data_IF_399847290622
#
_entry.id   IF_399847290622
#
_cell.length_a   1.000
_cell.length_b   1.000
_cell.length_c   1.000
_cell.angle_alpha   90.00
_cell.angle_beta   90.00
_cell.angle_gamma   90.00
#
_symmetry.space_group_name_H-M   'P 1'
#
loop_
_entity.id
_entity.type
_entity.pdbx_description
1 polymer ?
#
# COMPACT_ATOMS: atom_id res chain seq x y z
N UNK A 1 -10.45 -16.63 -6.65
CA UNK A 1 -9.85 -15.33 -7.65
C UNK A 1 -9.48 -14.15 -6.88
N UNK A 2 -8.40 -14.19 -5.62
CA UNK A 2 -8.51 -13.10 -5.39
C UNK A 2 -7.16 -12.70 -5.03
N UNK A 3 -6.35 -11.54 -5.24
CA UNK A 3 -5.44 -11.75 -4.70
C UNK A 3 -5.12 -10.35 -3.64
N UNK A 4 -4.65 -10.45 -2.81
CA UNK A 4 -4.29 -9.68 -1.59
C UNK A 4 -3.30 -9.13 -1.25
N UNK A 5 -3.18 -7.84 -0.80
CA UNK A 5 -1.87 -7.28 0.05
C UNK A 5 -1.44 -7.57 1.47
N UNK A 6 -0.52 -8.67 1.04
CA UNK A 6 0.37 -9.02 2.36
C UNK A 6 1.52 -8.24 2.82
N UNK A 7 2.16 -8.65 4.48
CA UNK A 7 3.26 -8.17 4.56
C UNK A 7 3.34 -6.36 4.30
N UNK A 8 2.36 -5.38 4.35
CA UNK A 8 2.76 -4.26 4.40
C UNK A 8 4.04 -4.02 4.95
N UNK A 9 5.07 -2.80 4.46
CA UNK A 9 6.02 -2.33 5.19
C UNK A 9 6.06 -0.92 4.52
N UNK A 10 6.43 0.02 5.42
CA UNK A 10 7.19 1.44 5.56
C UNK A 10 8.58 1.64 5.87
N UNK A 11 9.27 1.66 4.93
CA UNK A 11 10.91 1.90 4.54
C UNK A 11 11.35 0.75 5.21
N UNK A 12 10.68 0.07 5.01
CA UNK A 12 11.19 -1.69 5.11
C UNK A 12 10.53 -2.40 6.45
N UNK A 13 9.73 -1.60 7.07
CA UNK A 13 9.58 -1.69 7.94
C UNK A 13 8.16 -2.12 8.43
N UNK A 14 7.67 -2.98 9.68
CA UNK A 14 6.21 -3.14 9.50
C UNK A 14 5.63 -1.91 11.13
N UNK A 15 4.45 -1.10 10.88
CA UNK A 15 4.40 -0.27 11.63
C UNK A 15 5.16 0.52 12.16
N UNK A 16 6.16 1.19 11.53
CA UNK A 16 7.15 2.01 12.08
C UNK A 16 6.75 3.20 12.85
N UNK A 17 7.69 3.35 14.14
CA UNK A 17 7.39 4.77 14.83
C UNK A 17 8.81 5.62 14.56
N UNK A 18 8.15 6.96 14.41
CA UNK A 18 8.71 8.00 14.32
C UNK A 18 9.78 7.99 12.68
N UNK A 19 9.27 7.73 11.85
CA UNK A 19 9.80 8.11 10.86
C UNK A 19 10.09 9.35 10.18
N UNK A 20 10.98 10.37 9.88
CA UNK A 20 11.54 11.30 9.62
C UNK A 20 11.24 11.87 8.14
N UNK A 21 11.51 10.60 7.32
CA UNK A 21 11.22 10.60 5.67
C UNK A 21 9.98 11.27 5.50
N UNK A 22 9.68 12.31 4.28
CA UNK A 22 8.50 12.92 4.38
C UNK A 22 7.85 12.31 2.99
N UNK A 23 8.70 11.29 2.47
CA UNK A 23 8.20 10.65 1.19
C UNK A 23 8.28 9.08 1.13
N UNK A 24 8.42 8.48 2.41
CA UNK A 24 8.68 7.18 2.89
C UNK A 24 7.94 5.98 1.84
N UNK A 25 8.69 4.86 1.34
CA UNK A 25 8.90 4.24 0.29
C UNK A 25 7.68 3.00 1.34
N UNK A 26 6.70 2.78 0.30
CA UNK A 26 5.72 1.50 0.40
C UNK A 26 6.28 0.72 -0.08
N UNK A 27 6.12 -0.73 0.43
CA UNK A 27 5.76 -1.92 -0.34
C UNK A 27 5.01 -2.90 0.32
N UNK A 28 4.26 -3.90 -0.47
CA UNK A 28 3.96 -4.81 -0.39
C UNK A 28 4.06 -6.39 -1.20
N UNK A 29 3.71 -7.28 -0.19
CA UNK A 29 3.60 -8.85 -1.14
C UNK A 29 2.42 -9.08 -1.74
N UNK A 30 2.23 -9.43 -2.76
CA UNK A 30 1.45 -9.92 -3.59
C UNK A 30 0.82 -11.58 -3.18
N UNK A 31 -0.23 -11.91 -2.19
CA UNK A 31 -0.77 -13.38 -2.06
C UNK A 31 -1.97 -13.72 -2.55
N UNK A 32 -2.09 -15.00 -2.78
CA UNK A 32 -2.94 -15.19 -3.49
C UNK A 32 -3.24 -16.83 -2.86
N UNK A 33 -4.41 -17.91 -3.10
CA UNK A 33 -4.56 -19.19 -3.23
C UNK A 33 -3.82 -19.98 -4.35
N UNK A 34 -3.98 -19.41 -5.47
CA UNK A 34 -4.09 -19.60 -7.08
C UNK A 34 -2.39 -19.32 -7.13
N UNK A 35 -2.07 -19.51 -8.63
CA UNK A 35 -0.15 -20.06 -9.06
C UNK A 35 -0.76 -19.15 -10.59
N UNK A 36 0.20 -18.41 -10.57
CA UNK A 36 0.25 -17.62 -12.04
C UNK A 36 -0.29 -16.15 -11.60
N UNK A 37 -0.79 -15.69 -9.96
CA UNK A 37 -1.26 -14.54 -9.84
C UNK A 37 -0.12 -13.10 -10.16
N UNK A 38 -0.46 -12.12 -10.33
CA UNK A 38 0.40 -10.71 -10.53
C UNK A 38 -0.86 -10.20 -10.02
N UNK A 39 -0.25 -8.65 -9.43
CA UNK A 39 -1.23 -7.69 -9.30
C UNK A 39 -1.00 -6.96 -11.11
N UNK A 40 -2.18 -6.28 -11.25
CA UNK A 40 -1.75 -5.01 -12.34
C UNK A 40 -2.10 -3.89 -11.93
N UNK A 41 -2.20 -3.06 -11.01
CA UNK A 41 -3.32 -2.12 -10.78
C UNK A 41 -2.98 -2.22 -9.46
N UNK A 42 -2.75 -0.71 -8.56
CA UNK A 42 -3.25 -0.61 -7.02
C UNK A 42 -3.23 0.55 -6.76
N UNK A 43 -4.05 1.05 -5.57
CA UNK A 43 -4.38 2.13 -5.06
C UNK A 43 -3.69 1.88 -3.63
N UNK A 44 -2.75 3.34 -3.61
CA UNK A 44 -2.55 3.60 -1.84
C UNK A 44 -3.46 4.78 -0.88
N UNK A 45 -3.49 4.67 -0.02
CA UNK A 45 -4.46 5.46 0.55
C UNK A 45 -3.89 5.69 2.25
N UNK A 46 -3.21 6.85 2.33
CA UNK A 46 -3.01 7.05 3.22
C UNK A 46 -3.56 8.29 4.26
N UNK A 47 -3.65 7.90 5.31
CA UNK A 47 -5.01 9.20 6.03
C UNK A 47 -4.41 9.14 7.59
N UNK A 48 -4.79 10.55 8.33
CA UNK A 48 -4.67 11.01 9.31
C UNK A 48 -5.36 10.21 10.58
N UNK A 49 -6.53 9.32 10.16
CA UNK A 49 -7.07 8.50 11.21
C UNK A 49 -7.43 7.58 10.85
N UNK A 50 -7.88 6.45 11.65
CA UNK A 50 -8.74 4.95 10.78
C UNK A 50 -10.30 5.58 10.61
N UNK A 51 -10.94 6.20 10.84
CA UNK A 51 -12.00 6.89 10.53
C UNK A 51 -12.33 7.01 8.97
N UNK A 52 -11.13 8.28 8.65
CA UNK A 52 -10.93 8.78 6.89
C UNK A 52 -10.63 8.13 6.37
N UNK A 53 -9.53 6.73 6.74
CA UNK A 53 -9.87 5.51 6.06
C UNK A 53 -10.69 4.95 5.54
N UNK A 54 -11.69 4.68 7.05
CA UNK A 54 -13.12 3.66 6.72
C UNK A 54 -14.20 4.67 5.73
N UNK A 55 -14.12 5.80 5.68
CA UNK A 55 -14.34 6.86 4.78
C UNK A 55 -13.96 6.79 3.74
N UNK A 56 -13.13 5.86 3.13
CA UNK A 56 -12.30 6.08 1.74
C UNK A 56 -11.97 7.58 1.04
N UNK A 57 -11.31 7.89 2.58
CA UNK A 57 -10.40 9.14 2.19
C UNK A 57 -9.36 9.35 3.03
N UNK A 58 -8.01 9.28 1.82
CA UNK A 58 -7.13 9.60 2.15
C UNK A 58 -6.15 10.73 2.56
N UNK A 59 -6.51 11.40 3.20
CA UNK A 59 -6.62 12.79 3.42
C UNK A 59 -4.85 13.61 3.61
N UNK A 60 -4.20 12.24 3.47
CA UNK A 60 -2.42 12.37 3.38
C UNK A 60 -2.00 12.11 2.05
N UNK A 61 -2.35 11.14 1.68
CA UNK A 61 -2.31 10.48 0.58
C UNK A 61 -2.95 9.88 -0.30
N UNK A 62 -3.63 10.16 -1.87
CA UNK A 62 -4.50 8.71 -2.14
C UNK A 62 -3.63 9.06 -4.01
N UNK A 63 -3.07 7.98 -3.88
CA UNK A 63 -2.55 7.71 -5.34
C UNK A 63 -3.14 7.62 -6.19
N UNK A 64 -4.77 7.47 -6.57
CA UNK A 64 -5.83 7.23 -7.02
C UNK A 64 -5.66 5.39 -7.22
N UNK A 65 -6.34 4.84 -9.10
CA UNK A 65 -6.43 3.62 -9.15
C UNK A 65 -4.79 4.17 -10.90
N UNK A 66 -3.66 3.15 -10.28
CA UNK A 66 -2.44 3.41 -10.54
C UNK A 66 -2.37 2.36 -11.41
N UNK A 67 -2.04 1.93 -12.75
CA UNK A 67 -2.17 0.96 -13.64
C UNK A 67 -0.42 0.87 -13.57
N UNK A 68 0.01 -0.44 -13.13
CA UNK A 68 1.16 -0.58 -12.27
C UNK A 68 1.54 -1.95 -11.39
N UNK A 69 2.14 -2.88 -11.91
CA UNK A 69 2.56 -4.11 -11.29
C UNK A 69 3.85 -3.84 -10.00
N UNK A 70 3.88 -3.09 -9.72
CA UNK A 70 4.90 -2.07 -8.75
C UNK A 70 4.40 -2.80 -7.26
N UNK A 71 5.37 -3.19 -6.48
CA UNK A 71 4.63 -3.77 -5.42
C UNK A 71 5.67 -2.88 -4.52
N UNK A 72 7.37 -2.55 -5.13
CA UNK A 72 8.24 -2.79 -3.72
C UNK A 72 8.59 -0.87 -4.11
N UNK A 73 9.00 -0.32 -2.79
CA UNK A 73 9.64 1.27 -3.26
C UNK A 73 8.66 2.43 -3.82
N UNK A 74 7.27 2.28 -3.52
CA UNK A 74 5.85 3.03 -3.87
C UNK A 74 5.85 4.33 -2.98
N UNK A 75 5.86 5.46 -3.78
CA UNK A 75 5.73 6.41 -3.46
C UNK A 75 4.88 7.97 -4.18
#
# INVERSE_FOLDING_TARGET
>A
MAIEPGHLRCEYIENPLGIDITQPRLSWRVTSADRGQSQAVYRVMVASSLENLANNKGDLWDSGKTDSDQTLFVQ
#
